data_IF_773060697874
#
_entry.id   IF_773060697874
#
_cell.length_a   1.000
_cell.length_b   1.000
_cell.length_c   1.000
_cell.angle_alpha   90.00
_cell.angle_beta   90.00
_cell.angle_gamma   90.00
#
_symmetry.space_group_name_H-M   'P 1'
#
loop_
_entity.id
_entity.type
_entity.pdbx_description
1 polymer ?
#
# COMPACT_ATOMS: atom_id res chain seq x y z
N UNK A 1 -0.88 15.17 -7.97
CA UNK A 1 -0.48 16.29 -6.92
C UNK A 1 -1.21 16.00 -6.23
N UNK A 2 -0.46 14.80 -4.54
CA UNK A 2 -1.35 14.56 -3.62
C UNK A 2 0.06 14.40 -2.56
N UNK A 3 1.10 14.41 -3.19
CA UNK A 3 1.99 14.33 -2.06
C UNK A 3 2.33 15.16 -0.82
N UNK A 4 2.23 14.81 0.31
CA UNK A 4 1.90 15.41 1.72
C UNK A 4 0.98 15.33 1.88
N UNK A 5 -0.05 15.21 1.91
CA UNK A 5 -1.68 14.83 2.01
C UNK A 5 -2.04 13.56 2.52
N UNK A 6 -1.41 12.62 3.64
CA UNK A 6 -1.32 11.16 3.64
C UNK A 6 -3.02 11.00 3.66
N UNK A 7 -3.98 11.94 4.55
CA UNK A 7 -5.36 11.01 4.75
C UNK A 7 -5.91 11.21 3.79
N UNK A 8 -6.03 12.80 2.65
CA UNK A 8 -7.22 12.60 1.39
C UNK A 8 -6.14 11.92 0.66
N UNK A 9 -4.87 11.17 0.48
CA UNK A 9 -4.15 10.04 -0.13
C UNK A 9 -5.06 8.34 -0.12
N UNK A 10 -4.64 8.34 1.10
CA UNK A 10 -5.43 6.94 1.60
C UNK A 10 -6.89 7.10 1.44
N UNK A 11 -7.90 8.08 2.09
CA UNK A 11 -9.42 8.19 1.14
C UNK A 11 -9.43 7.78 -0.16
N UNK A 12 -8.61 8.52 -0.80
CA UNK A 12 -9.34 8.61 -2.67
C UNK A 12 -8.38 7.09 -2.81
N UNK A 13 -7.29 6.76 -2.15
CA UNK A 13 -6.93 4.97 -3.00
C UNK A 13 -8.11 4.05 -2.29
N UNK A 14 -8.50 4.40 -0.75
CA UNK A 14 -9.38 3.15 -0.70
C UNK A 14 -11.01 3.05 -1.18
N UNK A 15 -11.61 4.53 -2.04
CA UNK A 15 -12.24 4.53 -2.63
C UNK A 15 -12.46 3.47 -3.98
N UNK A 16 -10.95 3.36 -4.46
CA UNK A 16 -11.05 2.08 -5.57
C UNK A 16 -10.19 1.05 -4.77
N UNK A 17 -10.44 0.47 -3.53
CA UNK A 17 -9.84 -0.68 -2.90
C UNK A 17 -8.50 -0.91 -2.88
N UNK A 18 -7.56 0.27 -3.40
CA UNK A 18 -6.38 0.34 -3.58
C UNK A 18 -5.41 0.90 -2.35
N UNK A 19 -4.32 1.02 -2.29
CA UNK A 19 -3.15 1.39 -1.44
C UNK A 19 -2.73 2.80 -2.14
N UNK A 20 -1.92 3.47 -1.27
CA UNK A 20 -1.05 4.43 -1.98
C UNK A 20 0.47 3.61 -1.94
N UNK A 21 0.93 4.49 -3.49
CA UNK A 21 2.35 3.43 -3.44
C UNK A 21 3.40 3.80 -2.42
N UNK A 22 3.13 4.68 -1.40
CA UNK A 22 4.09 4.59 -0.70
C UNK A 22 4.12 3.59 0.65
N UNK A 23 3.23 2.52 0.42
CA UNK A 23 2.99 1.87 1.05
C UNK A 23 3.59 0.42 0.89
N UNK A 24 4.22 0.29 -0.46
CA UNK A 24 4.70 -0.95 -1.38
C UNK A 24 6.21 -0.27 -1.21
N UNK A 25 7.01 -1.32 -0.88
CA UNK A 25 8.70 -1.36 -1.51
C UNK A 25 8.97 -0.98 -2.50
N UNK A 26 10.12 -0.27 -3.00
CA UNK A 26 10.22 0.43 -4.70
C UNK A 26 10.28 -0.60 -5.44
N UNK A 27 10.70 -2.18 -5.25
CA UNK A 27 10.66 -2.78 -6.31
C UNK A 27 8.96 -3.17 -6.40
N UNK A 28 8.06 -2.97 -5.27
CA UNK A 28 6.63 -3.37 -6.06
C UNK A 28 5.92 -1.98 -6.38
N UNK A 29 6.38 -1.05 -6.02
CA UNK A 29 5.91 0.20 -6.73
C UNK A 29 5.93 0.26 -8.59
N UNK A 30 7.32 -0.51 -8.70
CA UNK A 30 7.47 -0.36 -10.43
C UNK A 30 6.36 -1.17 -10.87
N UNK A 31 5.68 -2.14 -10.38
CA UNK A 31 4.75 -2.94 -10.63
C UNK A 31 3.60 -2.43 -10.79
N UNK A 32 3.26 -1.15 -10.07
CA UNK A 32 1.96 -0.46 -10.29
C UNK A 32 0.78 -1.00 -9.90
N UNK A 33 1.00 -2.21 -9.00
CA UNK A 33 0.11 -2.93 -8.10
C UNK A 33 -0.20 -2.38 -6.68
N UNK A 34 -1.18 -1.58 -6.78
CA UNK A 34 -1.80 -1.43 -5.51
C UNK A 34 -2.58 -1.81 -4.91
N UNK A 35 -3.12 -3.09 -5.15
CA UNK A 35 -4.16 -4.14 -4.69
C UNK A 35 -3.86 -4.13 -3.06
N UNK A 36 -4.82 -4.55 -1.91
CA UNK A 36 -4.96 -5.26 -1.24
C UNK A 36 -4.39 -6.32 -1.19
N UNK A 37 -4.48 -7.46 -2.30
CA UNK A 37 -3.82 -8.53 -1.90
C UNK A 37 -2.34 -8.55 -2.06
N UNK A 38 -1.91 -7.66 -3.43
CA UNK A 38 -0.41 -7.30 -3.50
C UNK A 38 -0.02 -6.62 -1.94
N UNK A 39 -0.39 -6.18 -1.36
CA UNK A 39 0.02 -5.60 0.01
C UNK A 39 0.22 -6.99 0.79
N UNK A 40 -0.91 -7.63 1.02
CA UNK A 40 -0.91 -8.88 2.19
C UNK A 40 0.27 -9.58 1.30
N UNK A 41 0.36 -10.32 0.24
CA UNK A 41 1.68 -10.92 -0.42
C UNK A 41 3.03 -10.42 -0.37
N UNK A 42 2.98 -8.96 -0.08
CA UNK A 42 4.90 -8.60 0.36
C UNK A 42 4.64 -8.29 1.61
N UNK A 43 3.95 -8.31 2.42
CA UNK A 43 3.91 -8.22 3.99
C UNK A 43 3.65 -9.22 4.99
N UNK A 44 2.80 -11.00 3.83
CA UNK A 44 2.49 -11.94 4.90
C UNK A 44 3.79 -13.14 5.14
N UNK A 45 4.94 -12.44 5.05
CA UNK A 45 6.12 -12.99 5.70
C UNK A 45 6.81 -12.01 7.00
N UNK A 46 5.87 -11.05 7.38
CA UNK A 46 6.56 -10.80 8.37
C UNK A 46 5.19 -10.38 10.22
N UNK A 47 4.22 -11.71 9.48
CA UNK A 47 2.74 -11.75 10.59
C UNK A 47 3.74 -12.90 11.35
N UNK A 48 5.50 -12.46 11.98
CA UNK A 48 5.62 -12.92 13.00
C UNK A 48 6.22 -12.21 14.31
N UNK A 49 5.23 -11.31 14.62
CA UNK A 49 4.78 -11.10 15.57
C UNK A 49 4.11 -10.91 17.36
N UNK A 50 4.41 -12.03 17.59
CA UNK A 50 3.48 -12.64 19.00
C UNK A 50 3.82 -10.90 20.07
N UNK A 51 2.80 -10.39 20.43
CA UNK A 51 2.30 -10.15 21.84
C UNK A 51 1.68 -8.76 21.97
#
# INVERSE_FOLDING_TARGET
SRKGKCCECISYHLEFDELPACVFPPEVEKTFDRSFAKFVEVYKARGGRKS
#
